data_IF_329445861201
#
_entry.id   IF_329445861201
#
_cell.length_a   1.000
_cell.length_b   1.000
_cell.length_c   1.000
_cell.angle_alpha   90.00
_cell.angle_beta   90.00
_cell.angle_gamma   90.00
#
_symmetry.space_group_name_H-M   'P 1'
#
loop_
_entity.id
_entity.type
_entity.pdbx_description
1 polymer ?
#
# COMPACT_ATOMS: atom_id res chain seq x y z
N UNK A 1 -7.71 -4.79 5.26
CA UNK A 1 -7.65 -6.03 4.66
C UNK A 1 -5.72 -6.30 5.05
N UNK A 2 -5.38 -6.81 6.41
CA UNK A 2 -4.29 -7.25 7.23
C UNK A 2 -3.61 -8.24 5.75
N UNK A 3 -4.39 -8.96 5.00
CA UNK A 3 -3.98 -10.58 4.18
C UNK A 3 -3.09 -10.22 3.03
N UNK A 4 -2.99 -8.32 2.69
CA UNK A 4 -2.76 -8.26 1.20
C UNK A 4 -0.92 -8.61 1.19
N UNK A 5 -0.37 -8.28 2.08
CA UNK A 5 1.31 -8.64 2.17
C UNK A 5 1.50 -10.48 2.43
N UNK A 6 0.66 -10.91 2.59
CA UNK A 6 0.77 -12.18 2.94
C UNK A 6 0.38 -12.93 1.56
N UNK A 7 -0.13 -12.30 1.05
CA UNK A 7 -0.83 -13.03 -0.33
C UNK A 7 0.16 -12.35 -1.14
N UNK A 8 0.76 -11.57 -1.20
CA UNK A 8 2.40 -11.24 -2.24
C UNK A 8 3.28 -12.80 -1.74
N UNK A 9 3.79 -12.70 -0.59
CA UNK A 9 4.49 -13.27 -0.23
C UNK A 9 4.11 -15.07 -0.49
N UNK A 10 3.13 -15.44 -0.71
CA UNK A 10 3.30 -16.71 -0.71
C UNK A 10 2.38 -17.37 0.69
N UNK A 11 2.49 -16.61 1.59
CA UNK A 11 1.84 -16.93 2.95
C UNK A 11 0.12 -17.64 2.24
N UNK A 12 -0.82 -16.66 2.18
CA UNK A 12 -1.92 -16.95 1.44
C UNK A 12 -1.41 -16.91 -0.09
N UNK A 13 -2.10 -18.46 -0.43
CA UNK A 13 -1.98 -19.17 -1.52
C UNK A 13 -3.38 -18.52 -2.39
N UNK A 14 -4.24 -18.44 -1.77
CA UNK A 14 -5.55 -18.30 -2.43
C UNK A 14 -6.38 -16.76 -2.59
N UNK A 15 -6.12 -16.35 -3.58
CA UNK A 15 -6.64 -14.42 -3.76
C UNK A 15 -8.13 -14.35 -3.21
N UNK A 16 -8.88 -15.65 -3.23
CA UNK A 16 -10.34 -15.00 -2.55
C UNK A 16 -10.23 -15.26 -0.55
N UNK A 17 -9.26 -15.83 -0.65
CA UNK A 17 -9.02 -15.33 0.85
C UNK A 17 -8.74 -13.89 1.65
N UNK A 18 -8.57 -12.99 1.25
CA UNK A 18 -8.38 -11.63 0.80
C UNK A 18 -10.06 -11.10 1.17
N UNK A 19 -11.04 -11.76 1.12
CA UNK A 19 -12.03 -10.83 1.03
C UNK A 19 -12.67 -11.91 2.19
N UNK A 20 -13.24 -10.74 3.15
CA UNK A 20 -13.32 -11.53 4.16
C UNK A 20 -14.77 -11.54 4.06
N UNK A 21 -15.34 -10.87 3.49
CA UNK A 21 -17.04 -11.31 2.98
C UNK A 21 -17.31 -10.91 1.74
N UNK A 22 -18.42 -11.35 0.84
CA UNK A 22 -18.67 -10.95 -0.89
C UNK A 22 -19.90 -9.84 -0.51
N UNK A 23 -20.46 -9.49 -1.27
CA UNK A 23 -21.97 -8.37 -1.91
C UNK A 23 -22.61 -9.61 -1.45
N UNK A 24 -22.89 -10.66 -1.63
CA UNK A 24 -24.00 -11.51 -1.64
C UNK A 24 -24.29 -12.24 -0.27
N UNK A 25 -23.01 -12.30 0.22
CA UNK A 25 -22.61 -12.89 1.86
C UNK A 25 -23.07 -11.70 2.75
N UNK A 26 -22.84 -10.11 2.55
CA UNK A 26 -23.57 -9.58 2.94
C UNK A 26 -25.17 -9.44 3.21
N UNK A 27 -25.91 -9.02 1.65
CA UNK A 27 -26.89 -9.02 1.40
C UNK A 27 -27.70 -10.35 2.09
N UNK A 28 -27.24 -11.89 2.27
CA UNK A 28 -28.10 -12.58 2.58
C UNK A 28 -28.10 -12.98 4.42
N UNK A 29 -26.99 -12.12 4.99
CA UNK A 29 -26.66 -11.97 6.13
C UNK A 29 -27.21 -11.10 7.00
N UNK A 30 -27.16 -9.74 6.73
CA UNK A 30 -27.14 -8.46 7.04
C UNK A 30 -28.37 -7.48 6.25
N UNK A 31 -28.80 -7.89 4.85
CA UNK A 31 -30.37 -7.13 4.60
C UNK A 31 -29.29 -5.93 4.38
N UNK A 32 -28.53 -5.83 3.82
CA UNK A 32 -27.79 -4.51 3.12
C UNK A 32 -27.86 -4.35 1.63
N UNK A 33 -28.63 -3.53 1.20
CA UNK A 33 -28.21 -3.33 -0.06
C UNK A 33 -26.56 -2.79 -0.25
N UNK A 34 -25.27 -3.61 -1.03
CA UNK A 34 -24.50 -3.21 -1.66
C UNK A 34 -24.18 -3.17 -3.12
N UNK A 35 -24.37 -1.67 -3.20
CA UNK A 35 -23.79 -1.55 -4.79
C UNK A 35 -22.44 -1.04 -5.65
N UNK A 36 -21.94 -1.96 -5.94
CA UNK A 36 -20.19 -2.01 -6.38
C UNK A 36 -20.46 -1.72 -7.77
N UNK A 37 -19.00 -0.59 -8.04
CA UNK A 37 -18.97 -0.32 -9.29
C UNK A 37 -20.12 1.02 -9.61
N UNK A 38 -20.14 1.77 -8.47
CA UNK A 38 -20.76 3.22 -7.49
C UNK A 38 -19.53 4.02 -7.17
N UNK A 39 -19.96 5.22 -7.67
CA UNK A 39 -19.54 6.12 -7.20
C UNK A 39 -20.38 7.27 -6.03
N UNK A 40 -20.09 7.95 -5.66
CA UNK A 40 -21.07 9.09 -4.84
C UNK A 40 -20.41 10.25 -4.90
N UNK A 41 -20.36 10.95 -6.19
CA UNK A 41 -20.11 12.17 -6.67
C UNK A 41 -20.11 13.58 -6.02
N UNK A 42 -21.20 13.60 -5.36
CA UNK A 42 -21.72 14.87 -4.66
C UNK A 42 -22.35 14.55 -3.43
N UNK A 43 -22.67 14.65 -2.59
CA UNK A 43 -23.61 14.90 -1.52
C UNK A 43 -24.34 16.70 -0.85
N UNK A 44 -25.85 16.25 -0.86
CA UNK A 44 -26.40 17.52 -0.89
C UNK A 44 -27.46 17.53 0.10
N UNK A 45 -26.71 18.08 1.61
CA UNK A 45 -26.96 17.78 2.96
C UNK A 45 -28.88 18.43 3.25
N UNK A 46 -29.31 19.56 2.27
CA UNK A 46 -29.88 20.62 2.40
C UNK A 46 -30.94 19.58 1.79
N UNK A 47 -31.40 18.43 1.05
CA UNK A 47 -31.88 17.67 0.34
C UNK A 47 -32.04 16.27 0.78
N UNK A 48 -31.15 16.18 1.82
CA UNK A 48 -30.95 15.00 2.06
C UNK A 48 -30.75 13.68 1.13
N UNK A 49 -29.74 14.10 0.28
CA UNK A 49 -29.69 13.17 -1.00
C UNK A 49 -27.80 13.28 -1.63
N UNK A 50 -27.75 12.37 -2.00
CA UNK A 50 -26.36 11.81 -2.73
C UNK A 50 -26.85 11.60 -4.01
N UNK A 51 -25.53 12.00 -4.79
CA UNK A 51 -25.56 11.67 -6.14
C UNK A 51 -24.80 10.17 -6.37
N UNK A 52 -24.83 9.73 -6.98
CA UNK A 52 -24.52 8.68 -7.56
C UNK A 52 -24.03 7.95 -8.98
N UNK A 53 -22.71 8.03 -9.27
CA UNK A 53 -22.55 7.55 -10.37
C UNK A 53 -22.64 6.19 -11.10
N UNK A 54 -22.74 5.53 -11.83
CA UNK A 54 -22.23 4.21 -12.11
C UNK A 54 -21.33 4.06 -13.22
N UNK A 55 -20.20 3.05 -12.79
CA UNK A 55 -18.80 3.79 -13.15
C UNK A 55 -19.15 2.76 -14.81
N UNK A 56 -19.57 1.64 -14.63
CA UNK A 56 -19.32 1.13 -16.13
C UNK A 56 -20.51 1.75 -17.50
N UNK A 57 -21.79 2.23 -16.70
CA UNK A 57 -22.45 3.04 -17.82
C UNK A 57 -22.16 4.53 -17.56
N UNK A 58 -21.36 5.48 -16.83
CA UNK A 58 -22.07 6.88 -16.86
C UNK A 58 -22.71 7.10 -16.78
N UNK A 59 -23.79 6.65 -16.30
CA UNK A 59 -24.74 7.32 -15.65
C UNK A 59 -25.21 7.61 -14.40
N UNK A 60 -25.99 8.66 -14.01
CA UNK A 60 -25.87 9.46 -12.76
C UNK A 60 -27.53 9.02 -12.24
N UNK A 61 -27.49 8.56 -11.07
CA UNK A 61 -28.81 9.19 -10.33
C UNK A 61 -28.94 9.74 -9.05
N UNK A 62 -29.90 9.90 -8.03
CA UNK A 62 -29.72 10.23 -6.41
C UNK A 62 -30.38 9.17 -5.87
N UNK A 63 -30.26 9.58 -4.92
CA UNK A 63 -30.53 8.27 -3.85
C UNK A 63 -30.48 9.16 -2.41
N UNK A 64 -31.76 9.42 -1.68
CA UNK A 64 -32.22 9.44 -0.37
C UNK A 64 -32.01 8.60 0.73
N UNK A 65 -31.34 9.54 1.66
CA UNK A 65 -30.99 8.86 3.03
C UNK A 65 -31.50 9.51 3.87
N UNK A 66 -32.11 8.93 5.43
CA UNK A 66 -32.04 9.77 6.51
C UNK A 66 -31.28 10.35 7.84
N UNK A 67 -30.40 9.15 7.10
CA UNK A 67 -28.67 9.23 7.92
C UNK A 67 -27.42 9.07 7.01
N UNK A 68 -26.71 9.24 7.22
CA UNK A 68 -25.51 9.56 6.03
C UNK A 68 -24.02 9.23 7.23
N UNK A 69 -23.45 7.89 6.48
CA UNK A 69 -22.71 7.54 7.41
C UNK A 69 -20.80 7.58 6.10
N UNK A 70 -20.24 8.61 6.27
CA UNK A 70 -19.38 8.36 5.04
C UNK A 70 -17.93 7.48 5.40
N UNK A 71 -17.71 6.48 4.67
CA UNK A 71 -16.42 5.70 4.89
C UNK A 71 -16.04 5.41 3.78
N UNK A 72 -14.89 6.78 3.13
CA UNK A 72 -14.62 6.66 1.43
C UNK A 72 -12.86 6.15 1.84
N UNK A 73 -12.90 5.92 2.88
CA UNK A 73 -11.11 5.05 3.26
C UNK A 73 -10.24 6.73 2.66
N UNK A 74 -8.71 5.86 2.80
CA UNK A 74 -7.95 6.56 2.30
C UNK A 74 -6.92 6.33 0.89
N UNK A 75 -5.89 7.46 0.72
CA UNK A 75 -5.61 7.02 -0.89
C UNK A 75 -3.60 6.97 0.03
N UNK A 76 -2.96 5.97 -0.90
CA UNK A 76 -1.21 6.16 -0.05
C UNK A 76 -0.65 7.52 -0.68
N UNK A 77 0.03 8.04 0.20
CA UNK A 77 0.70 8.96 0.01
C UNK A 77 1.86 9.04 -1.49
N UNK A 78 1.53 9.75 -2.32
CA UNK A 78 2.58 9.79 -3.34
C UNK A 78 2.87 11.73 -3.50
N UNK A 79 3.91 11.74 -2.63
CA UNK A 79 4.19 13.35 -2.64
C UNK A 79 5.23 13.36 -4.02
N UNK A 80 5.50 14.96 -4.05
CA UNK A 80 5.86 15.38 -5.18
C UNK A 80 7.25 15.44 -4.97
N UNK A 81 7.95 13.79 -5.59
CA UNK A 81 9.50 13.68 -5.55
C UNK A 81 9.92 12.92 -7.30
N UNK A 82 10.75 13.87 -7.63
CA UNK A 82 11.03 13.55 -9.68
C UNK A 82 11.27 11.60 -9.33
N UNK A 83 10.85 11.23 -10.31
CA UNK A 83 10.97 9.92 -10.79
C UNK A 83 9.74 9.57 -10.21
N UNK A 84 8.82 9.97 -9.31
CA UNK A 84 8.31 8.69 -8.31
C UNK A 84 7.03 8.04 -9.47
N UNK A 85 7.10 8.35 -10.65
CA UNK A 85 6.09 7.85 -11.59
C UNK A 85 6.39 6.91 -12.34
N UNK A 86 7.70 6.12 -12.15
CA UNK A 86 7.91 5.13 -12.51
C UNK A 86 6.97 4.10 -12.26
N UNK A 87 6.57 2.78 -13.38
CA UNK A 87 6.17 1.81 -13.03
C UNK A 87 6.76 0.70 -12.17
N UNK A 88 7.97 1.04 -12.02
CA UNK A 88 8.34 0.10 -10.98
C UNK A 88 8.41 0.56 -9.57
N UNK A 89 7.89 1.80 -9.13
CA UNK A 89 7.55 2.44 -8.05
C UNK A 89 5.75 1.95 -7.53
N UNK A 90 5.66 1.03 -6.06
CA UNK A 90 4.22 0.95 -6.28
C UNK A 90 4.19 1.35 -4.82
N UNK A 91 2.52 1.15 -4.70
CA UNK A 91 1.84 1.72 -3.32
C UNK A 91 1.07 0.65 -2.70
N UNK A 92 0.77 0.24 -1.79
CA UNK A 92 -0.38 -1.31 -1.32
C UNK A 92 -1.45 -0.80 -0.31
N UNK A 93 -3.00 -0.59 -1.26
CA UNK A 93 -3.74 0.02 -0.67
C UNK A 93 -4.71 -0.88 -0.62
N UNK A 94 -5.10 -2.11 -1.58
CA UNK A 94 -6.24 -2.84 -1.67
C UNK A 94 -5.65 -3.81 -2.80
N UNK A 95 -6.78 -4.57 -3.24
CA UNK A 95 -6.17 -6.31 -4.23
C UNK A 95 -6.20 -6.16 -4.69
N UNK A 96 -6.14 -4.84 -6.09
CA UNK A 96 -5.78 -4.45 -7.10
C UNK A 96 -4.21 -4.23 -7.05
N UNK A 97 -3.70 -3.07 -6.42
CA UNK A 97 -2.76 -3.35 -6.23
C UNK A 97 -1.66 -4.51 -5.26
N UNK A 98 -2.15 -5.75 -4.69
CA UNK A 98 -1.91 -6.79 -4.21
C UNK A 98 -1.70 -7.28 -5.47
N UNK A 99 -2.36 -7.46 -6.31
CA UNK A 99 -2.37 -8.20 -7.53
C UNK A 99 -1.03 -7.76 -8.85
N UNK A 100 -1.06 -6.47 -8.96
CA UNK A 100 -0.16 -5.62 -9.33
C UNK A 100 1.47 -5.92 -9.00
N UNK A 101 1.72 -5.73 -7.66
CA UNK A 101 3.23 -6.36 -6.88
C UNK A 101 3.19 -7.75 -7.36
N UNK A 102 2.06 -8.02 -6.65
CA UNK A 102 2.11 -9.93 -6.84
C UNK A 102 2.99 -9.97 -8.43
N UNK A 103 2.12 -9.63 -9.42
CA UNK A 103 2.17 -10.04 -10.28
C UNK A 103 3.65 -9.53 -11.13
N UNK A 104 4.22 -8.46 -10.89
CA UNK A 104 5.49 -7.91 -10.97
C UNK A 104 6.63 -8.94 -10.46
N UNK A 105 6.18 -9.60 -9.52
CA UNK A 105 7.45 -10.20 -8.47
C UNK A 105 7.38 -11.63 -9.31
N UNK A 106 6.23 -11.99 -10.09
CA UNK A 106 6.51 -13.18 -10.56
C UNK A 106 6.56 -13.40 -11.93
N UNK A 107 6.72 -12.08 -12.67
CA UNK A 107 6.77 -12.21 -13.62
C UNK A 107 8.93 -11.71 -13.65
N UNK A 108 8.86 -10.50 -13.62
CA UNK A 108 10.06 -9.53 -13.34
C UNK A 108 11.18 -10.47 -12.34
N UNK A 109 10.81 -11.01 -11.66
CA UNK A 109 11.65 -12.01 -10.43
C UNK A 109 12.52 -11.11 -9.90
N UNK A 110 11.92 -9.81 -9.26
CA UNK A 110 13.19 -8.66 -9.21
C UNK A 110 14.12 -9.43 -8.18
N UNK A 111 15.40 -9.08 -7.60
CA UNK A 111 16.13 -9.43 -6.61
C UNK A 111 16.49 -8.33 -5.38
N UNK A 112 15.93 -7.14 -5.78
CA UNK A 112 16.10 -6.24 -4.70
C UNK A 112 14.79 -5.10 -4.85
N UNK A 113 14.84 -4.72 -3.85
CA UNK A 113 13.67 -4.15 -3.50
C UNK A 113 13.69 -2.91 -2.20
N UNK A 114 13.85 -1.93 -2.19
CA UNK A 114 13.88 -0.77 -1.65
C UNK A 114 11.77 -0.39 -1.22
N UNK A 115 12.24 -0.46 0.54
CA UNK A 115 10.64 -0.25 1.03
C UNK A 115 10.99 1.24 1.80
N UNK A 116 10.12 2.38 1.14
CA UNK A 116 10.10 3.51 1.91
C UNK A 116 8.98 3.81 2.55
N UNK A 117 9.42 3.71 3.98
CA UNK A 117 8.81 4.36 5.48
C UNK A 117 8.63 2.61 6.04
N UNK A 118 9.24 2.69 7.80
CA UNK A 118 8.99 1.83 8.49
C UNK A 118 8.16 1.70 9.26
N UNK A 119 6.62 1.78 8.80
CA UNK A 119 5.82 1.59 9.18
C UNK A 119 5.00 -0.02 9.12
N UNK A 120 4.19 -0.10 10.19
CA UNK A 120 3.42 -1.65 9.48
C UNK A 120 3.52 -1.95 8.55
N UNK A 121 2.68 -1.50 7.26
CA UNK A 121 2.68 -1.80 6.14
C UNK A 121 3.75 -2.39 5.55
N UNK A 122 4.89 -0.97 5.56
CA UNK A 122 6.38 -1.21 5.03
C UNK A 122 7.01 -2.25 5.54
N UNK A 123 6.90 -3.16 6.90
CA UNK A 123 7.60 -3.97 7.82
C UNK A 123 6.74 -5.41 7.07
N UNK A 124 5.67 -5.68 7.22
CA UNK A 124 4.69 -6.57 6.75
C UNK A 124 5.53 -6.88 5.37
N UNK A 125 5.78 -5.64 4.35
CA UNK A 125 5.80 -6.22 2.94
C UNK A 125 7.02 -6.23 2.64
N UNK A 126 8.25 -6.09 3.86
CA UNK A 126 9.39 -5.88 3.67
C UNK A 126 9.92 -7.87 4.04
N UNK A 127 9.54 -8.27 5.20
CA UNK A 127 9.26 -9.11 5.47
C UNK A 127 8.70 -10.39 4.48
N UNK A 128 7.94 -10.16 3.76
CA UNK A 128 6.91 -10.74 2.55
C UNK A 128 7.53 -10.73 1.51
N UNK A 129 8.73 -9.94 1.40
CA UNK A 129 9.03 -9.77 0.21
C UNK A 129 10.85 -10.88 0.34
N UNK A 130 11.18 -9.96 1.47
CA UNK A 130 12.38 -11.03 2.18
C UNK A 130 12.00 -12.93 2.02
N UNK A 131 11.00 -13.18 2.33
CA UNK A 131 10.83 -14.38 2.77
C UNK A 131 10.78 -14.91 1.13
N UNK A 132 10.26 -14.16 -0.20
CA UNK A 132 10.34 -14.78 -1.77
C UNK A 132 11.96 -14.56 -1.84
N UNK A 133 13.27 -14.39 -1.23
CA UNK A 133 13.99 -14.30 -1.33
C UNK A 133 15.06 -12.91 -2.09
N UNK A 134 14.30 -11.72 -2.29
CA UNK A 134 14.50 -10.33 -2.35
C UNK A 134 15.23 -9.44 -1.34
N UNK A 135 16.42 -9.09 -1.77
CA UNK A 135 17.16 -8.39 -0.46
C UNK A 135 16.38 -7.39 -0.76
N UNK A 136 15.83 -6.68 0.26
CA UNK A 136 15.00 -5.45 0.92
C UNK A 136 15.79 -4.80 1.59
N UNK A 137 15.71 -3.58 1.32
CA UNK A 137 16.48 -2.30 2.24
C UNK A 137 15.23 -1.54 2.57
N UNK A 138 14.99 -1.12 3.61
CA UNK A 138 13.77 -0.12 4.57
C UNK A 138 14.45 1.03 4.99
N UNK A 139 14.01 2.15 4.00
CA UNK A 139 14.65 3.32 4.44
C UNK A 139 13.47 4.26 5.49
N UNK A 140 13.35 4.93 5.86
CA UNK A 140 12.78 5.38 7.15
C UNK A 140 13.86 7.05 7.60
N UNK A 141 12.30 8.18 7.28
CA UNK A 141 12.89 9.30 7.65
C UNK A 141 12.98 9.74 9.47
N UNK A 142 12.57 8.91 10.09
CA UNK A 142 12.45 8.63 11.68
C UNK A 142 14.11 8.16 11.75
N UNK A 143 14.23 8.04 13.15
CA UNK A 143 15.36 7.54 13.86
C UNK A 143 15.27 5.60 14.55
N UNK A 144 13.57 6.20 13.81
CA UNK A 144 12.94 4.48 14.28
C UNK A 144 12.04 4.07 13.11
N UNK A 145 11.77 3.06 13.11
CA UNK A 145 10.71 2.34 12.50
C UNK A 145 9.91 2.07 13.19
N UNK A 146 8.36 1.68 13.17
CA UNK A 146 6.91 1.88 14.22
C UNK A 146 6.97 3.01 14.88
N UNK A 147 6.93 4.00 14.41
CA UNK A 147 7.12 5.26 14.98
C UNK A 147 5.93 5.27 16.56
N UNK A 148 4.95 4.74 16.12
CA UNK A 148 3.83 4.77 17.39
C UNK A 148 4.38 3.97 19.11
N UNK A 149 5.49 3.13 18.54
CA UNK A 149 6.50 2.19 19.80
C UNK A 149 7.51 3.34 20.44
N UNK A 150 7.51 2.80 21.97
CA UNK A 150 8.84 3.18 22.38
C UNK A 150 10.23 3.14 21.53
N UNK A 151 10.87 3.69 21.41
CA UNK A 151 12.49 3.26 21.39
C UNK A 151 13.14 2.03 21.58
N UNK A 152 12.79 1.83 22.52
CA UNK A 152 13.42 0.51 23.51
C UNK A 152 12.59 -1.06 22.49
N UNK A 153 11.25 -0.28 22.77
CA UNK A 153 10.57 -1.59 21.76
C UNK A 153 11.09 -1.74 19.99
N UNK A 154 10.85 -0.79 19.64
CA UNK A 154 11.59 -0.26 17.89
C UNK A 154 12.78 -0.71 17.73
N UNK A 155 14.06 -0.57 19.02
CA UNK A 155 15.15 -1.49 18.53
C UNK A 155 15.11 -2.80 18.44
N UNK A 156 14.07 -3.43 19.31
CA UNK A 156 13.85 -4.64 19.18
C UNK A 156 13.84 -5.32 17.34
N UNK A 157 12.79 -4.59 16.95
CA UNK A 157 12.26 -4.46 15.47
C UNK A 157 13.55 -4.63 14.63
N UNK A 158 14.84 -3.39 14.81
CA UNK A 158 15.71 -3.21 14.54
C UNK A 158 17.06 -4.36 14.06
N UNK A 159 17.15 -4.84 15.62
CA UNK A 159 17.84 -5.97 15.72
C UNK A 159 17.37 -6.98 15.03
N UNK A 160 15.76 -7.46 14.97
CA UNK A 160 15.60 -8.57 14.00
C UNK A 160 15.40 -8.08 12.24
N UNK A 161 15.14 -7.52 11.67
CA UNK A 161 15.45 -6.79 10.61
C UNK A 161 16.78 -7.19 9.93
N UNK A 162 17.86 -6.45 11.07
CA UNK A 162 19.39 -6.38 11.01
C UNK A 162 19.90 -7.89 10.96
N UNK A 163 19.08 -8.85 11.89
CA UNK A 163 19.38 -9.69 12.13
C UNK A 163 19.64 -11.10 10.72
N UNK A 164 17.48 -10.61 9.87
CA UNK A 164 17.24 -11.30 9.11
C UNK A 164 18.25 -10.67 7.20
N UNK A 165 19.28 -9.83 8.10
CA UNK A 165 19.91 -9.23 6.72
C UNK A 165 19.06 -8.25 6.00
N UNK A 166 18.12 -7.63 6.21
CA UNK A 166 17.15 -6.54 5.61
C UNK A 166 18.21 -5.53 6.14
N UNK A 167 18.33 -4.41 5.23
CA UNK A 167 18.86 -3.29 4.75
C UNK A 167 18.17 -2.57 6.16
N UNK A 168 18.90 -1.42 6.42
CA UNK A 168 18.14 -0.34 7.29
C UNK A 168 18.78 0.82 7.36
N UNK A 169 17.88 1.93 6.53
CA UNK A 169 18.43 3.04 6.50
C UNK A 169 17.56 4.05 7.69
N UNK A 170 17.74 4.55 8.61
CA UNK A 170 17.37 5.35 9.43
C UNK A 170 17.74 6.63 9.40
N UNK A 171 16.72 7.36 9.62
CA UNK A 171 17.11 9.34 9.84
C UNK A 171 17.63 9.69 8.20
N UNK A 172 17.07 8.72 7.09
CA UNK A 172 17.21 9.39 5.93
C UNK A 172 15.96 9.24 5.25
N UNK A 173 15.94 10.14 4.19
CA UNK A 173 14.86 10.58 3.38
C UNK A 173 15.37 9.98 1.98
N UNK A 174 13.59 9.74 1.24
CA UNK A 174 14.20 9.81 -0.44
C UNK A 174 13.97 11.63 -1.12
N UNK A 175 15.28 11.78 -1.73
CA UNK A 175 14.86 12.95 -2.52
C UNK A 175 14.78 13.00 -3.61
N UNK A 176 14.99 11.71 -4.19
CA UNK A 176 14.50 11.51 -5.96
C UNK A 176 14.65 10.06 -6.42
N UNK A 177 13.77 9.66 -7.34
CA UNK A 177 14.32 8.57 -8.14
C UNK A 177 14.49 8.49 -9.56
N UNK A 178 15.31 7.37 -9.99
CA UNK A 178 16.06 7.50 -11.33
C UNK A 178 15.82 6.35 -11.80
N UNK A 179 14.78 6.32 -13.14
CA UNK A 179 14.40 4.98 -13.58
C UNK A 179 16.17 4.63 -13.95
N UNK A 180 16.44 3.38 -14.02
CA UNK A 180 17.34 2.69 -14.93
C UNK A 180 16.73 1.63 -16.35
N UNK A 181 17.53 1.43 -17.19
CA UNK A 181 16.93 0.19 -17.63
C UNK A 181 16.92 -1.17 -17.14
N UNK A 182 17.60 -1.20 -16.05
CA UNK A 182 17.41 -2.48 -14.88
C UNK A 182 16.59 -2.20 -13.22
N UNK A 183 16.20 -1.08 -13.61
CA UNK A 183 15.56 -0.60 -11.88
C UNK A 183 15.16 0.12 -11.74
N UNK A 184 15.10 0.49 -10.47
CA UNK A 184 15.28 2.32 -10.06
C UNK A 184 16.07 2.82 -9.02
N UNK A 185 16.90 4.00 -9.82
CA UNK A 185 18.08 3.95 -8.20
C UNK A 185 17.56 4.92 -7.30
N UNK A 186 17.22 4.57 -6.31
CA UNK A 186 16.64 5.44 -5.14
C UNK A 186 17.89 6.72 -4.31
N UNK A 187 17.56 7.63 -4.58
CA UNK A 187 18.35 8.63 -3.80
C UNK A 187 17.84 9.54 -2.73
N UNK A 188 18.86 8.73 -1.71
CA UNK A 188 18.96 9.66 0.06
C UNK A 188 19.51 11.28 -0.36
N UNK A 189 18.65 11.54 0.92
CA UNK A 189 18.91 13.03 1.31
C UNK A 189 20.44 12.82 1.79
N UNK A 190 20.73 12.01 2.93
CA UNK A 190 22.41 12.16 2.95
C UNK A 190 23.46 11.87 1.74
N UNK A 191 22.86 12.01 0.05
CA UNK A 191 23.12 11.29 -0.86
C UNK A 191 23.67 10.40 -1.24
N UNK A 192 23.45 9.33 -0.54
CA UNK A 192 23.76 7.63 -0.92
C UNK A 192 22.69 7.18 -1.68
N UNK A 193 22.73 6.37 -2.47
CA UNK A 193 22.24 5.44 -3.84
C UNK A 193 21.64 4.16 -3.12
N UNK A 194 20.78 3.97 -3.33
CA UNK A 194 20.37 1.99 -3.46
C UNK A 194 19.81 2.36 -4.55
N UNK A 195 20.39 1.23 -5.50
CA UNK A 195 19.97 0.39 -6.60
C UNK A 195 18.87 -0.26 -6.06
N UNK A 196 17.59 -0.56 -7.15
CA UNK A 196 16.54 -1.68 -6.83
C UNK A 196 15.95 -2.38 -8.10
N UNK A 197 15.39 -3.37 -8.02
CA UNK A 197 14.77 -3.98 -9.43
C UNK A 197 13.23 -3.46 -8.99
N UNK A 198 12.94 -2.80 -7.78
CA UNK A 198 11.25 -2.34 -7.30
C UNK A 198 11.43 -1.64 -6.52
N UNK A 199 10.57 -0.68 -5.89
CA UNK A 199 10.16 0.21 -4.29
C UNK A 199 8.71 -0.02 -4.34
N UNK A 200 8.69 -0.04 -3.06
CA UNK A 200 7.50 0.19 -2.36
C UNK A 200 7.10 1.62 -1.46
N UNK A 201 6.51 2.17 -2.14
CA UNK A 201 6.21 3.46 -0.84
C UNK A 201 5.51 3.06 -0.12
N UNK A 202 5.79 3.24 1.11
CA UNK A 202 4.27 3.36 2.55
C UNK A 202 4.47 4.14 3.91
N UNK A 203 4.77 5.24 3.11
CA UNK A 203 4.98 6.66 4.03
C UNK A 203 3.73 6.97 4.53
N UNK A 204 2.87 6.57 4.70
CA UNK A 204 1.55 6.75 5.08
C UNK A 204 0.39 6.86 4.15
N UNK A 205 -1.19 7.99 4.45
CA UNK A 205 -2.39 7.65 3.96
C UNK A 205 -3.06 9.23 4.26
N UNK A 206 -3.68 9.37 3.24
CA UNK A 206 -4.83 10.45 3.39
C UNK A 206 -5.93 10.26 3.12
N UNK A 207 -7.11 10.74 3.86
CA UNK A 207 -8.17 10.82 3.60
C UNK A 207 -8.69 11.19 1.99
#
# INVERSE_FOLDING_TARGET
NCGLPYYIGDTINDRNKLFVQTVKGFTDRFRIDIRTEQEVTRILPESKQVEVKKLGTGETYTETYDKLVLSPGAEPLRPRIEGIESKKIFTLRNVPDTDTIKNYVNTEKPRTAVVVGGGFIGLEMAENLHELGIHVTVVEMANQVMAPLDYSMAAIVHQQLIGKQVGLMLEDGVSRFEETSRGVTVHLKSGKQIPADMVLLSIGVRP
#
